data_IF_327501316785
#
_entry.id   IF_327501316785
#
_cell.length_a   1.000
_cell.length_b   1.000
_cell.length_c   1.000
_cell.angle_alpha   90.00
_cell.angle_beta   90.00
_cell.angle_gamma   90.00
#
_symmetry.space_group_name_H-M   'P 1'
#
loop_
_entity.id
_entity.type
_entity.pdbx_description
1 polymer ?
#
# COMPACT_ATOMS: atom_id res chain seq x y z
N UNK A 1 -4.98 -25.20 -29.78
CA UNK A 1 -3.78 -25.13 -28.59
C UNK A 1 -4.64 -24.10 -27.53
N UNK A 2 -5.64 -24.64 -26.89
CA UNK A 2 -6.38 -24.12 -25.92
C UNK A 2 -5.55 -23.68 -24.50
N UNK A 3 -4.58 -22.63 -24.80
CA UNK A 3 -4.12 -21.93 -23.70
C UNK A 3 -5.61 -21.71 -22.25
N UNK A 4 -4.72 -22.50 -21.50
CA UNK A 4 -5.59 -22.25 -19.92
C UNK A 4 -5.47 -21.14 -19.70
N UNK A 5 -6.55 -19.95 -19.64
CA UNK A 5 -5.72 -18.61 -18.87
C UNK A 5 -5.20 -18.66 -17.49
N UNK A 6 -6.10 -19.46 -16.80
CA UNK A 6 -5.93 -19.66 -15.57
C UNK A 6 -3.99 -20.02 -15.49
N UNK A 7 -3.49 -20.91 -15.73
CA UNK A 7 -2.24 -21.05 -16.18
C UNK A 7 -1.18 -20.30 -16.61
N UNK A 8 -1.76 -19.85 -17.55
CA UNK A 8 -1.02 -19.04 -18.38
C UNK A 8 -0.50 -17.38 -17.64
N UNK A 9 -1.74 -17.26 -16.54
CA UNK A 9 -1.60 -15.69 -15.31
C UNK A 9 -0.68 -16.68 -14.30
N UNK A 10 -0.52 -17.74 -14.00
CA UNK A 10 0.01 -18.21 -12.95
C UNK A 10 1.44 -18.49 -13.01
N UNK A 11 2.02 -18.99 -14.61
CA UNK A 11 3.30 -19.79 -14.46
C UNK A 11 3.47 -19.48 -15.65
N UNK A 12 2.87 -19.63 -16.63
CA UNK A 12 3.81 -19.03 -18.07
C UNK A 12 4.02 -17.19 -18.55
N UNK A 13 3.27 -16.63 -17.58
CA UNK A 13 3.54 -14.84 -17.77
C UNK A 13 4.79 -14.42 -17.28
N UNK A 14 5.20 -15.23 -16.21
CA UNK A 14 6.50 -14.95 -15.36
C UNK A 14 7.79 -15.80 -16.45
N UNK A 15 7.44 -16.41 -17.21
CA UNK A 15 8.67 -16.96 -17.57
C UNK A 15 9.35 -16.06 -18.86
N UNK A 16 8.34 -15.09 -19.57
CA UNK A 16 8.12 -14.57 -20.81
C UNK A 16 9.57 -13.56 -20.34
N UNK A 17 10.41 -13.65 -20.87
CA UNK A 17 11.58 -12.53 -20.56
C UNK A 17 11.27 -11.16 -21.48
N UNK A 18 10.96 -9.86 -20.82
CA UNK A 18 11.23 -9.14 -21.53
C UNK A 18 11.87 -8.50 -22.44
N UNK A 19 12.78 -8.85 -22.63
CA UNK A 19 13.91 -8.15 -23.57
C UNK A 19 13.44 -8.84 -25.07
N UNK A 20 12.72 -9.94 -24.90
CA UNK A 20 12.91 -10.99 -25.97
C UNK A 20 11.71 -10.30 -26.96
N UNK A 21 11.53 -9.50 -26.60
CA UNK A 21 9.51 -8.54 -27.50
C UNK A 21 10.10 -6.98 -28.01
N UNK A 22 9.52 -6.79 -28.87
CA UNK A 22 9.08 -5.30 -29.31
C UNK A 22 9.10 -4.33 -27.86
N UNK A 23 9.32 -3.38 -27.72
CA UNK A 23 9.01 -2.59 -27.08
C UNK A 23 7.25 -2.42 -26.51
N UNK A 24 6.58 -2.20 -27.22
CA UNK A 24 5.22 -1.90 -27.06
C UNK A 24 4.54 -2.99 -26.36
N UNK A 25 4.73 -4.83 -26.68
CA UNK A 25 4.52 -5.88 -26.45
C UNK A 25 5.37 -5.40 -24.70
N UNK A 26 6.64 -5.78 -24.39
CA UNK A 26 7.25 -5.46 -23.44
C UNK A 26 6.33 -4.60 -22.49
N UNK A 27 6.11 -3.35 -22.91
CA UNK A 27 5.39 -2.14 -21.72
C UNK A 27 3.96 -3.08 -20.94
N UNK A 28 3.36 -3.82 -21.97
CA UNK A 28 1.96 -3.91 -21.93
C UNK A 28 2.43 -5.93 -21.13
N UNK A 29 3.23 -6.44 -21.48
CA UNK A 29 3.57 -7.44 -20.26
C UNK A 29 4.03 -6.89 -18.78
N UNK A 30 4.31 -5.91 -19.14
CA UNK A 30 5.12 -5.57 -17.86
C UNK A 30 4.24 -4.72 -17.00
N UNK A 31 2.99 -4.18 -17.65
CA UNK A 31 1.74 -3.22 -17.34
C UNK A 31 1.05 -4.93 -16.39
N UNK A 32 0.81 -5.95 -17.50
CA UNK A 32 0.02 -6.81 -16.81
C UNK A 32 0.62 -7.49 -15.86
N UNK A 33 1.74 -7.60 -15.51
CA UNK A 33 2.85 -8.18 -14.55
C UNK A 33 2.40 -7.06 -12.89
N UNK A 34 2.42 -6.26 -13.59
CA UNK A 34 2.02 -5.21 -11.99
C UNK A 34 0.70 -5.63 -11.70
N UNK A 35 -0.09 -4.94 -12.38
CA UNK A 35 -1.58 -5.48 -12.34
C UNK A 35 -1.91 -6.80 -11.31
N UNK A 36 -1.16 -7.98 -12.10
CA UNK A 36 -1.30 -9.42 -11.06
C UNK A 36 -0.45 -9.40 -9.89
N UNK A 37 0.90 -8.72 -9.67
CA UNK A 37 1.38 -8.44 -8.37
C UNK A 37 0.20 -7.74 -7.54
N UNK A 38 -0.25 -6.79 -7.57
CA UNK A 38 -0.81 -5.75 -7.12
C UNK A 38 -1.97 -6.63 -6.78
N UNK A 39 -2.84 -7.55 -7.19
CA UNK A 39 -3.94 -7.89 -7.37
C UNK A 39 -3.60 -8.78 -5.85
N UNK A 40 -2.81 -9.79 -6.13
CA UNK A 40 -2.37 -10.70 -5.64
C UNK A 40 -2.13 -10.80 -4.11
N UNK A 41 -1.23 -9.65 -4.06
CA UNK A 41 -0.56 -8.97 -2.65
C UNK A 41 -1.90 -8.22 -2.17
N UNK A 42 -2.61 -7.45 -3.00
CA UNK A 42 -3.76 -7.34 -2.00
C UNK A 42 -4.56 -7.84 -0.80
N UNK A 43 -4.85 -9.08 -1.81
CA UNK A 43 -5.53 -10.41 -0.78
C UNK A 43 -4.51 -10.81 -0.03
N UNK A 44 -3.69 -10.70 0.16
CA UNK A 44 -2.72 -11.17 0.59
C UNK A 44 -2.30 -10.14 1.88
N UNK A 45 -2.49 -9.01 1.88
CA UNK A 45 -1.94 -7.67 2.62
C UNK A 45 -3.62 -8.05 3.17
N UNK A 46 -4.31 -8.65 3.52
CA UNK A 46 -5.92 -8.39 3.97
C UNK A 46 -6.56 -6.86 3.44
N UNK A 47 -6.36 -6.50 2.33
CA UNK A 47 -7.01 -5.49 2.00
C UNK A 47 -8.36 -5.09 1.96
N UNK A 48 -8.92 -6.00 1.97
CA UNK A 48 -10.36 -5.83 2.13
C UNK A 48 -10.95 -5.99 3.33
N UNK A 49 -10.19 -6.25 4.40
CA UNK A 49 -10.26 -6.18 6.05
C UNK A 49 -10.01 -4.88 6.25
N UNK A 50 -8.79 -4.85 5.93
CA UNK A 50 -8.07 -2.95 5.96
C UNK A 50 -9.22 -1.69 5.50
N UNK A 51 -9.94 -2.55 4.17
CA UNK A 51 -11.16 -1.49 3.94
C UNK A 51 -12.30 -1.35 5.11
N UNK A 52 -12.80 -2.21 5.45
CA UNK A 52 -13.56 -2.65 6.64
C UNK A 52 -13.55 -1.96 7.68
N UNK A 53 -12.48 -1.84 7.99
CA UNK A 53 -11.78 -1.04 8.92
C UNK A 53 -12.34 0.15 8.88
N UNK A 54 -11.49 0.91 7.95
CA UNK A 54 -11.15 2.39 7.66
C UNK A 54 -12.68 2.88 6.88
N UNK A 55 -13.67 1.97 6.50
CA UNK A 55 -15.30 2.05 6.71
C UNK A 55 -15.73 2.58 8.18
N UNK A 56 -15.50 1.68 9.19
CA UNK A 56 -16.30 2.02 10.32
C UNK A 56 -15.38 3.20 10.84
N UNK A 57 -14.39 3.58 10.55
CA UNK A 57 -13.41 4.50 11.06
C UNK A 57 -14.31 5.60 10.43
N UNK A 58 -14.29 5.70 8.94
CA UNK A 58 -15.08 7.02 8.16
C UNK A 58 -16.32 7.39 8.80
N UNK A 59 -17.02 6.01 9.37
CA UNK A 59 -18.36 6.33 9.61
C UNK A 59 -18.62 6.98 10.89
N UNK A 60 -17.93 6.68 11.81
CA UNK A 60 -17.47 7.57 13.55
C UNK A 60 -16.47 8.86 13.06
N UNK A 61 -15.45 9.23 12.16
CA UNK A 61 -15.02 10.05 12.08
C UNK A 61 -15.89 11.52 11.27
N UNK A 62 -17.22 11.16 10.17
CA UNK A 62 -17.85 11.44 9.27
C UNK A 62 -17.79 12.88 10.23
N UNK A 63 -19.07 13.19 11.07
CA UNK A 63 -19.04 14.20 11.81
C UNK A 63 -18.10 15.20 12.75
N UNK A 64 -16.97 14.49 13.15
CA UNK A 64 -15.57 15.37 13.31
C UNK A 64 -15.26 15.90 12.49
N UNK A 65 -14.75 14.93 11.16
CA UNK A 65 -13.95 15.70 10.26
C UNK A 65 -14.94 16.81 9.67
N UNK A 66 -16.21 16.87 9.52
CA UNK A 66 -16.55 17.73 8.92
C UNK A 66 -16.99 18.85 9.88
N UNK A 67 -17.38 18.86 10.73
CA UNK A 67 -16.94 19.85 11.72
C UNK A 67 -15.62 20.52 12.35
N UNK A 68 -14.59 20.12 11.74
CA UNK A 68 -13.03 20.41 11.48
C UNK A 68 -13.31 21.37 10.50
N UNK A 69 -13.12 20.39 9.54
CA UNK A 69 -13.59 21.39 8.04
C UNK A 69 -14.15 22.70 8.46
N UNK A 70 -15.44 22.39 8.63
CA UNK A 70 -16.27 23.94 8.80
C UNK A 70 -15.61 24.77 10.54
N UNK A 71 -15.04 24.24 10.93
CA UNK A 71 -14.13 25.10 12.46
C UNK A 71 -12.76 26.04 11.47
N UNK A 72 -12.11 25.20 10.77
CA UNK A 72 -10.84 25.61 9.95
C UNK A 72 -11.66 26.90 8.75
N UNK A 73 -12.28 26.28 8.11
CA UNK A 73 -12.87 27.42 7.01
C UNK A 73 -13.47 28.41 7.83
N UNK A 74 -14.33 28.97 9.16
CA UNK A 74 -14.81 29.63 10.09
C UNK A 74 -13.31 30.52 10.30
N UNK A 75 -12.32 30.17 10.59
CA UNK A 75 -10.89 30.55 10.98
C UNK A 75 -10.56 31.38 10.27
N UNK A 76 -10.46 30.76 8.83
CA UNK A 76 -10.02 31.62 7.14
C UNK A 76 -10.76 32.23 6.91
N UNK A 77 -12.26 32.21 7.73
CA UNK A 77 -13.53 33.42 6.75
C UNK A 77 -14.17 32.90 6.01
N UNK A 78 -13.79 31.08 5.16
CA UNK A 78 -14.50 31.06 3.98
C UNK A 78 -15.66 29.53 4.43
N UNK A 79 -16.09 29.87 5.75
CA UNK A 79 -17.29 29.39 5.90
C UNK A 79 -18.54 29.54 5.28
N UNK A 80 -18.86 30.47 4.55
CA UNK A 80 -19.95 30.85 3.67
C UNK A 80 -19.55 29.87 2.48
N UNK A 81 -18.57 30.37 2.01
CA UNK A 81 -17.71 29.40 0.51
C UNK A 81 -18.29 28.24 1.03
N UNK A 82 -17.45 27.65 1.50
CA UNK A 82 -17.56 25.79 1.97
C UNK A 82 -19.11 25.56 2.25
N UNK A 83 -20.01 26.26 3.13
CA UNK A 83 -21.67 26.29 2.41
C UNK A 83 -22.27 25.85 1.43
N UNK A 84 -22.00 27.14 0.84
CA UNK A 84 -22.53 27.06 -0.71
C UNK A 84 -21.91 25.87 -1.63
N UNK A 85 -20.50 25.67 -1.76
CA UNK A 85 -19.51 24.68 -2.54
C UNK A 85 -20.65 23.11 -1.82
N UNK A 86 -20.69 23.05 -0.70
CA UNK A 86 -21.41 21.63 -0.35
C UNK A 86 -22.96 21.83 -0.43
N UNK A 87 -23.86 22.82 -0.20
CA UNK A 87 -25.19 22.67 -0.92
C UNK A 87 -24.95 22.52 -2.08
N UNK A 88 -24.23 23.28 -3.06
CA UNK A 88 -24.47 22.87 -4.77
C UNK A 88 -24.53 21.80 -5.43
N UNK A 89 -23.46 21.06 -4.55
CA UNK A 89 -22.83 19.46 -4.81
C UNK A 89 -24.05 18.38 -4.35
N UNK A 90 -25.09 18.84 -3.88
CA UNK A 90 -25.83 17.65 -3.38
C UNK A 90 -27.19 17.66 -4.09
N UNK A 91 -27.71 16.65 -4.31
CA UNK A 91 -28.78 16.60 -5.47
C UNK A 91 -30.22 17.75 -4.49
N UNK A 92 -31.06 18.42 -4.73
CA UNK A 92 -32.20 19.60 -3.96
C UNK A 92 -32.81 17.79 -3.38
N UNK A 93 -32.78 16.95 -2.77
CA UNK A 93 -33.85 15.93 -2.29
C UNK A 93 -33.24 15.38 -0.95
N UNK A 94 -31.74 15.51 -0.49
CA UNK A 94 -30.97 15.12 0.40
C UNK A 94 -31.23 15.73 1.59
N UNK A 95 -32.01 15.77 2.71
CA UNK A 95 -32.04 16.55 4.12
C UNK A 95 -31.37 16.08 5.11
N UNK A 96 -30.56 14.64 4.92
CA UNK A 96 -29.01 14.06 5.94
C UNK A 96 -27.83 15.25 5.92
N UNK A 97 -27.38 15.78 4.67
CA UNK A 97 -26.57 16.23 4.44
C UNK A 97 -26.82 17.83 5.21
N UNK A 98 -27.71 18.44 5.07
CA UNK A 98 -28.45 19.85 5.76
C UNK A 98 -28.22 19.43 7.20
N UNK A 99 -28.94 18.37 7.87
CA UNK A 99 -28.91 17.87 9.30
C UNK A 99 -27.73 17.89 9.59
N UNK A 100 -26.61 17.18 8.77
CA UNK A 100 -25.14 16.69 8.90
C UNK A 100 -24.42 18.41 9.27
N UNK A 101 -24.53 19.22 8.66
CA UNK A 101 -23.96 20.73 9.27
C UNK A 101 -25.06 21.12 9.84
N UNK A 102 -25.96 21.18 10.10
CA UNK A 102 -26.89 21.55 11.23
C UNK A 102 -26.41 21.28 12.58
N UNK A 103 -25.92 19.69 12.91
CA UNK A 103 -25.30 19.42 13.58
C UNK A 103 -23.93 19.98 14.10
N UNK A 104 -23.41 19.52 12.82
CA UNK A 104 -21.85 20.18 13.18
C UNK A 104 -22.29 21.74 13.58
N UNK A 105 -22.83 22.62 12.77
CA UNK A 105 -23.00 24.00 13.60
C UNK A 105 -23.42 23.87 14.85
N UNK A 106 -24.44 23.07 15.35
CA UNK A 106 -24.58 23.41 16.73
C UNK A 106 -23.61 22.76 17.65
N UNK A 107 -22.71 22.00 17.07
CA UNK A 107 -21.90 21.49 18.03
C UNK A 107 -20.91 22.91 18.15
N UNK A 108 -20.92 23.15 17.34
CA UNK A 108 -19.81 24.84 17.92
C UNK A 108 -20.46 25.89 18.15
N UNK A 109 -21.94 26.18 17.62
CA UNK A 109 -22.28 27.37 18.20
C UNK A 109 -23.07 26.87 19.87
N UNK A 110 -23.54 26.05 20.27
CA UNK A 110 -23.81 25.35 21.71
C UNK A 110 -22.94 25.29 22.62
N UNK A 111 -21.73 25.68 22.25
CA UNK A 111 -20.95 25.39 23.54
C UNK A 111 -20.42 26.84 24.28
N UNK A 112 -21.43 26.98 25.43
CA UNK A 112 -21.43 28.07 25.68
C UNK A 112 -20.73 28.69 27.02
N UNK A 113 -20.23 27.04 26.81
CA UNK A 113 -19.16 26.66 28.34
C UNK A 113 -17.48 26.67 27.62
N UNK A 114 -16.41 27.62 28.10
CA UNK A 114 -15.43 27.83 27.82
C UNK A 114 -14.46 26.07 27.99
N UNK A 115 -14.73 25.24 29.11
CA UNK A 115 -14.71 23.99 29.64
C UNK A 115 -14.98 22.56 27.97
N UNK A 116 -16.26 22.72 28.48
CA UNK A 116 -17.17 21.69 27.07
C UNK A 116 -16.19 21.96 26.08
N UNK A 117 -16.79 23.06 25.26
CA UNK A 117 -15.75 23.72 24.09
C UNK A 117 -14.32 23.30 23.78
N UNK A 118 -13.64 23.55 24.88
CA UNK A 118 -12.46 23.21 25.42
C UNK A 118 -12.63 21.44 25.05
N UNK A 119 -12.85 20.40 25.51
CA UNK A 119 -13.00 19.13 25.73
C UNK A 119 -13.44 18.64 24.37
N UNK A 120 -14.77 19.20 23.97
CA UNK A 120 -15.20 18.76 22.14
C UNK A 120 -13.84 19.27 21.01
N UNK A 121 -13.21 20.18 21.19
CA UNK A 121 -12.04 20.36 20.45
C UNK A 121 -11.13 19.14 20.63
N UNK A 122 -10.99 19.05 21.42
CA UNK A 122 -10.08 17.97 21.55
C UNK A 122 -10.35 16.74 21.39
N UNK A 123 -11.52 16.20 21.71
CA UNK A 123 -12.36 14.96 20.71
C UNK A 123 -11.84 15.10 19.17
N UNK A 124 -12.35 15.92 18.94
CA UNK A 124 -12.31 16.56 17.63
C UNK A 124 -10.80 16.04 16.70
N UNK A 125 -10.22 17.17 17.11
CA UNK A 125 -8.68 16.58 16.56
C UNK A 125 -8.07 15.44 16.84
N UNK A 126 -8.62 14.07 18.12
CA UNK A 126 -8.19 12.70 18.37
C UNK A 126 -9.15 12.16 17.64
N UNK A 127 -10.23 12.03 17.23
CA UNK A 127 -11.50 11.69 15.90
C UNK A 127 -10.14 12.21 14.63
N UNK A 128 -10.00 12.66 14.74
CA UNK A 128 -9.32 13.01 12.60
C UNK A 128 -8.44 12.41 12.74
N UNK A 129 -7.71 13.09 13.70
CA UNK A 129 -5.80 12.34 13.54
C UNK A 129 -5.62 10.69 13.98
N UNK A 130 -7.33 10.39 14.75
CA UNK A 130 -6.78 8.79 14.80
C UNK A 130 -7.48 7.86 13.44
N UNK A 131 -8.51 8.72 12.79
CA UNK A 131 -8.92 8.29 10.95
C UNK A 131 -7.90 8.31 9.99
N UNK A 132 -7.10 9.34 10.53
CA UNK A 132 -6.27 9.44 9.30
C UNK A 132 -4.72 8.74 9.42
N UNK A 133 -4.70 8.54 10.96
CA UNK A 133 -3.38 7.69 11.53
C UNK A 133 -4.05 6.29 10.80
N UNK A 134 -5.39 5.81 11.08
CA UNK A 134 -5.39 4.21 10.56
C UNK A 134 -5.73 4.03 8.76
N UNK A 135 -5.63 5.47 8.29
CA UNK A 135 -5.07 5.16 7.09
C UNK A 135 -3.59 5.28 6.46
N UNK A 136 -2.84 5.90 7.23
CA UNK A 136 -1.53 6.13 7.48
C UNK A 136 -0.76 4.32 7.36
N UNK A 137 -1.22 3.82 8.49
CA UNK A 137 -0.62 2.68 9.24
C UNK A 137 -1.28 1.95 7.99
N UNK A 138 -2.88 1.60 7.54
CA UNK A 138 -2.90 0.77 6.57
C UNK A 138 -2.01 1.38 4.91
N UNK A 139 -1.38 2.31 4.67
CA UNK A 139 -0.34 2.81 3.66
C UNK A 139 0.86 1.95 3.68
N UNK A 140 1.12 2.34 5.09
CA UNK A 140 2.84 2.15 5.81
C UNK A 140 2.68 0.28 5.52
N UNK A 141 1.63 -0.33 5.78
CA UNK A 141 1.80 -1.91 5.84
C UNK A 141 2.10 -2.19 4.68
N UNK A 142 1.53 -1.79 3.17
CA UNK A 142 1.42 -1.60 1.85
C UNK A 142 2.65 -1.49 1.33
N UNK A 143 3.60 -0.30 2.17
CA UNK A 143 4.97 0.02 1.94
C UNK A 143 5.86 -1.11 2.80
N UNK A 144 5.22 -1.81 3.52
CA UNK A 144 6.37 -2.95 4.33
C UNK A 144 7.13 -1.61 5.23
N UNK A 145 5.89 -0.88 6.38
CA UNK A 145 7.26 -0.12 7.04
C UNK A 145 6.61 -0.29 8.11
N UNK A 146 7.40 -0.47 9.05
CA UNK A 146 7.17 -1.06 10.50
C UNK A 146 7.06 0.13 11.54
N UNK A 147 7.26 1.31 10.86
CA UNK A 147 7.55 2.66 11.87
C UNK A 147 6.76 3.52 11.48
N UNK A 148 5.45 4.32 12.11
CA UNK A 148 4.41 5.15 12.04
C UNK A 148 5.37 6.69 12.53
N UNK A 149 4.88 7.87 11.83
CA UNK A 149 5.39 9.25 12.41
C UNK A 149 5.15 9.60 13.58
N UNK A 150 5.53 10.34 14.81
CA UNK A 150 5.47 10.89 15.93
C UNK A 150 4.06 11.59 15.97
N UNK A 151 3.41 11.54 16.87
CA UNK A 151 1.97 12.41 17.27
C UNK A 151 2.39 13.68 16.69
N UNK A 152 3.35 14.78 17.17
CA UNK A 152 3.30 16.13 17.15
C UNK A 152 3.29 15.93 15.28
N UNK A 153 4.01 15.53 14.52
CA UNK A 153 3.89 15.69 13.10
C UNK A 153 3.26 15.23 12.69
N UNK A 154 2.62 14.11 12.79
CA UNK A 154 1.18 13.58 12.37
C UNK A 154 -0.25 14.51 12.68
N UNK A 155 -0.07 15.36 13.44
CA UNK A 155 -1.15 16.25 13.94
C UNK A 155 -0.48 17.77 12.58
N UNK A 156 0.41 18.13 12.61
CA UNK A 156 0.42 18.99 11.87
C UNK A 156 0.14 18.63 10.32
N UNK A 157 1.17 17.23 9.81
CA UNK A 157 0.81 17.33 8.24
C UNK A 157 -0.68 16.60 8.01
N UNK A 158 -1.84 16.31 8.96
CA UNK A 158 -2.70 15.97 8.97
C UNK A 158 -3.92 17.33 8.42
N UNK A 159 -3.68 18.26 9.15
CA UNK A 159 -4.10 19.33 8.91
C UNK A 159 -3.56 20.61 7.94
N UNK A 160 -2.20 20.07 7.48
CA UNK A 160 -1.80 20.54 6.25
C UNK A 160 -2.83 19.52 4.91
N UNK A 161 -2.82 18.33 5.32
CA UNK A 161 -3.35 17.63 3.98
C UNK A 161 -5.23 18.30 4.10
N UNK A 162 -5.69 18.18 5.15
CA UNK A 162 -7.13 18.60 5.20
C UNK A 162 -6.89 20.20 4.57
N UNK A 163 -6.23 21.34 4.68
CA UNK A 163 -5.79 22.38 4.01
C UNK A 163 -6.03 22.52 3.01
N UNK A 164 -4.84 21.30 1.88
CA UNK A 164 -5.32 21.47 0.97
C UNK A 164 -6.13 20.79 -0.08
N UNK A 165 -7.13 19.82 0.69
CA UNK A 165 -8.04 19.08 0.33
C UNK A 165 -9.10 20.28 0.27
N UNK A 166 -9.53 20.84 1.57
CA UNK A 166 -9.96 22.50 1.22
C UNK A 166 -10.34 23.59 -0.19
N UNK A 167 -8.44 23.71 0.10
CA UNK A 167 -8.32 24.68 -0.84
C UNK A 167 -8.48 24.05 -2.31
N UNK A 168 -8.23 22.55 -2.31
CA UNK A 168 -8.71 21.72 -3.97
C UNK A 168 -9.93 21.81 -4.41
N UNK A 169 -10.81 21.42 -3.31
CA UNK A 169 -12.40 21.83 -3.27
C UNK A 169 -12.82 23.32 -3.48
N UNK A 170 -12.19 23.92 -3.01
CA UNK A 170 -13.00 25.62 -3.55
C UNK A 170 -12.39 25.69 -4.79
N UNK A 171 -10.80 25.75 -5.35
CA UNK A 171 -10.05 25.38 -6.56
C UNK A 171 -11.12 25.03 -7.79
N UNK A 172 -11.58 23.68 -7.16
CA UNK A 172 -12.55 22.90 -8.60
C UNK A 172 -14.00 23.57 -8.80
N UNK A 173 -14.33 24.00 -8.14
CA UNK A 173 -15.65 24.72 -8.73
C UNK A 173 -15.65 26.05 -8.91
N UNK A 174 -14.57 26.49 -8.45
CA UNK A 174 -14.37 27.68 -8.77
C UNK A 174 -13.57 28.13 -10.36
N UNK A 175 -12.76 26.84 -10.86
CA UNK A 175 -12.71 27.06 -12.16
C UNK A 175 -13.99 26.34 -12.87
N UNK A 176 -14.54 25.51 -12.60
CA UNK A 176 -15.66 24.98 -13.58
C UNK A 176 -16.54 26.53 -13.45
N UNK A 177 -17.12 26.90 -12.98
CA UNK A 177 -17.74 28.13 -12.37
C UNK A 177 -17.27 29.24 -13.27
N UNK A 178 -15.90 29.59 -13.20
CA UNK A 178 -15.89 30.71 -13.87
C UNK A 178 -15.39 30.49 -15.67
N UNK A 179 -15.01 29.00 -15.88
CA UNK A 179 -14.80 29.41 -16.96
C UNK A 179 -16.71 28.11 -17.55
N UNK A 180 -17.18 28.30 -17.07
CA UNK A 180 -18.62 27.72 -17.46
C UNK A 180 -19.27 29.23 -18.09
N UNK A 181 -19.33 30.19 -17.03
CA UNK A 181 -19.37 31.75 -17.22
C UNK A 181 -18.99 32.65 -18.37
N UNK A 182 -18.03 32.23 -18.21
CA UNK A 182 -16.44 32.62 -19.30
C UNK A 182 -17.04 32.34 -21.21
N UNK A 183 -17.27 30.91 -20.83
CA UNK A 183 -17.31 30.33 -21.99
C UNK A 183 -18.94 30.47 -22.37
N UNK A 184 -20.00 30.93 -21.94
CA UNK A 184 -21.45 31.25 -22.19
C UNK A 184 -21.88 32.52 -22.06
N UNK A 185 -20.67 33.18 -21.97
CA UNK A 185 -20.72 34.96 -21.97
C UNK A 185 -19.71 34.93 -23.55
N UNK A 186 -18.59 34.15 -24.13
CA UNK A 186 -18.16 34.24 -25.42
C UNK A 186 -19.16 33.01 -26.36
N UNK A 187 -19.80 32.03 -26.15
CA UNK A 187 -20.35 31.69 -27.21
C UNK A 187 -21.55 32.47 -27.34
N UNK A 188 -22.10 33.52 -26.68
CA UNK A 188 -23.05 34.44 -27.26
C UNK A 188 -22.18 35.58 -27.72
N UNK A 189 -21.12 35.74 -27.81
CA UNK A 189 -20.53 37.26 -28.79
C UNK A 189 -19.67 36.76 -29.83
N UNK A 190 -19.51 35.60 -29.95
CA UNK A 190 -18.41 34.75 -30.44
C UNK A 190 -19.04 33.20 -31.19
N UNK A 191 -19.95 33.49 -32.59
CA UNK A 191 -20.66 32.35 -32.91
C UNK A 191 -19.60 31.04 -33.31
N UNK A 192 -19.45 30.09 -31.96
CA UNK A 192 -18.33 29.44 -31.98
C UNK A 192 -19.22 28.16 -32.76
N UNK A 193 -18.30 26.95 -34.09
CA UNK A 193 -18.91 26.06 -34.40
C UNK A 193 -19.46 25.41 -32.74
N UNK A 194 -21.12 24.58 -33.16
CA UNK A 194 -21.09 23.83 -31.93
C UNK A 194 -20.15 22.92 -31.57
N UNK A 195 -19.30 22.24 -32.48
CA UNK A 195 -18.74 20.94 -32.30
C UNK A 195 -17.60 21.77 -31.23
N UNK A 196 -17.00 23.07 -31.54
CA UNK A 196 -15.85 23.66 -30.62
C UNK A 196 -16.40 24.20 -29.15
N UNK A 197 -17.93 24.64 -29.19
CA UNK A 197 -18.51 24.63 -27.75
C UNK A 197 -18.64 22.96 -26.82
N UNK A 198 -19.06 22.13 -27.76
CA UNK A 198 -18.94 20.88 -26.88
C UNK A 198 -17.82 20.39 -26.57
N UNK A 199 -16.90 20.44 -27.06
CA UNK A 199 -15.52 20.15 -27.14
C UNK A 199 -15.14 20.34 -25.82
N UNK A 200 -15.54 22.08 -25.67
CA UNK A 200 -14.49 22.98 -24.99
C UNK A 200 -15.26 22.21 -23.18
N UNK A 201 -16.87 22.28 -23.35
CA UNK A 201 -17.68 22.22 -22.54
C UNK A 201 -17.05 20.65 -21.98
N UNK A 202 -16.90 19.45 -22.58
CA UNK A 202 -16.64 18.26 -22.38
C UNK A 202 -15.25 18.17 -21.43
N UNK A 203 -13.98 19.37 -22.45
CA UNK A 203 -12.77 19.62 -21.68
C UNK A 203 -12.38 19.67 -20.22
N UNK A 204 -13.80 21.11 -20.19
CA UNK A 204 -14.15 21.34 -18.48
C UNK A 204 -15.13 20.44 -17.84
N UNK A 205 -15.79 19.61 -18.15
CA UNK A 205 -16.27 18.44 -16.95
C UNK A 205 -15.62 17.44 -16.73
N UNK A 206 -14.03 17.62 -17.60
CA UNK A 206 -13.22 16.49 -16.75
C UNK A 206 -12.12 17.64 -15.59
N UNK A 207 -12.62 18.46 -15.38
CA UNK A 207 -11.95 19.24 -14.40
C UNK A 207 -12.31 18.40 -12.48
N UNK A 208 -13.56 17.65 -12.06
CA UNK A 208 -13.43 17.48 -11.35
C UNK A 208 -12.60 16.00 -11.45
N UNK A 209 -12.48 15.33 -12.33
CA UNK A 209 -11.75 14.32 -12.59
C UNK A 209 -10.40 14.75 -12.33
N UNK A 210 -9.89 15.78 -13.19
CA UNK A 210 -8.01 15.68 -13.30
C UNK A 210 -7.99 16.30 -11.07
N UNK A 211 -8.86 16.97 -10.71
CA UNK A 211 -8.49 17.01 -9.40
C UNK A 211 -8.61 15.60 -8.48
N UNK A 212 -9.44 15.10 -8.88
CA UNK A 212 -9.65 14.12 -8.00
C UNK A 212 -8.78 12.77 -8.08
N UNK A 213 -7.78 12.92 -9.64
CA UNK A 213 -6.77 12.31 -9.43
C UNK A 213 -5.57 12.85 -8.87
N UNK A 214 -5.48 14.43 -8.86
CA UNK A 214 -4.89 15.19 -8.04
C UNK A 214 -4.63 14.59 -7.07
N UNK A 215 -5.76 14.85 -6.41
CA UNK A 215 -5.90 14.55 -4.48
C UNK A 215 -5.57 13.03 -4.18
N UNK A 216 -5.33 11.95 -4.67
CA UNK A 216 -4.84 10.48 -4.63
C UNK A 216 -3.36 10.66 -5.15
N UNK A 217 -2.98 11.29 -6.15
CA UNK A 217 -1.47 11.58 -6.68
C UNK A 217 -0.83 11.46 -5.43
N UNK A 218 -1.41 12.87 -4.94
CA UNK A 218 -0.77 13.79 -3.66
C UNK A 218 -1.00 12.68 -2.16
N UNK A 219 -1.67 12.00 -2.02
CA UNK A 219 -2.17 11.45 -1.56
C UNK A 219 -1.23 9.82 -1.33
N UNK A 220 -1.41 9.45 -2.56
CA UNK A 220 -0.17 8.15 -2.50
C UNK A 220 1.66 8.68 -2.46
N UNK A 221 2.17 9.68 -2.63
CA UNK A 221 3.17 10.23 -2.87
C UNK A 221 3.14 10.44 -1.41
N UNK A 222 2.38 11.13 -0.46
CA UNK A 222 2.61 11.95 0.93
C UNK A 222 2.39 11.09 2.25
N UNK A 223 1.23 10.62 1.71
CA UNK A 223 0.74 9.51 2.73
C UNK A 223 1.62 8.72 3.94
N UNK A 224 1.97 7.81 2.72
CA UNK A 224 3.16 6.52 3.32
C UNK A 224 4.58 7.52 4.07
N UNK A 225 5.00 6.74 4.86
CA UNK A 225 6.33 7.27 5.81
C UNK A 225 7.61 6.95 4.71
N UNK A 226 7.14 6.78 3.60
CA UNK A 226 8.23 6.66 2.33
C UNK A 226 8.41 7.52 1.37
N UNK A 227 9.89 7.43 0.98
CA UNK A 227 9.71 8.39 -0.37
C UNK A 227 9.26 7.60 -1.40
N UNK A 228 8.03 7.69 -1.50
CA UNK A 228 7.45 7.78 -2.94
C UNK A 228 7.87 8.89 -4.31
N UNK A 229 8.22 7.85 -5.63
CA UNK A 229 8.64 8.55 -6.48
C UNK A 229 7.57 9.13 -6.92
N UNK A 230 7.13 10.35 -7.86
CA UNK A 230 6.04 10.88 -7.62
C UNK A 230 5.40 10.49 -9.45
N UNK A 231 5.97 9.80 -10.42
CA UNK A 231 5.63 9.15 -11.26
C UNK A 231 4.94 7.89 -11.13
N UNK A 232 5.16 7.00 -10.03
CA UNK A 232 4.67 5.69 -9.94
C UNK A 232 3.30 6.12 -9.03
N UNK A 233 3.10 7.34 -8.08
CA UNK A 233 2.12 8.01 -7.49
C UNK A 233 1.10 8.93 -8.34
N UNK A 234 1.03 9.01 -9.38
CA UNK A 234 0.62 10.02 -10.28
C UNK A 234 -0.24 8.61 -11.01
N UNK A 235 0.64 8.02 -11.65
CA UNK A 235 0.20 7.13 -12.66
C UNK A 235 -1.00 6.06 -11.92
N UNK A 236 -0.71 5.63 -10.49
CA UNK A 236 -1.63 5.20 -9.85
C UNK A 236 -3.35 5.83 -9.36
N UNK A 237 -2.49 7.43 -8.90
CA UNK A 237 -3.75 8.53 -8.78
C UNK A 237 -4.82 8.54 -10.01
N UNK A 238 -4.15 8.54 -10.95
CA UNK A 238 -4.76 8.37 -12.44
C UNK A 238 -5.80 6.82 -12.57
N UNK A 239 -5.27 5.74 -12.62
CA UNK A 239 -6.55 4.31 -12.33
C UNK A 239 -7.17 4.35 -11.46
N UNK A 240 -7.06 4.92 -9.95
CA UNK A 240 -7.63 5.29 -8.39
C UNK A 240 -9.03 6.35 -9.38
N UNK A 241 -8.60 7.24 -9.29
CA UNK A 241 -9.85 8.17 -10.02
C UNK A 241 -10.37 7.66 -10.95
N UNK A 242 -9.68 7.39 -11.53
CA UNK A 242 -10.89 6.88 -12.98
C UNK A 242 -11.92 5.88 -12.32
N UNK A 243 -11.49 4.60 -11.70
CA UNK A 243 -12.02 3.79 -10.71
C UNK A 243 -13.14 4.68 -9.88
N UNK A 244 -12.56 5.23 -9.54
CA UNK A 244 -13.74 6.05 -7.95
C UNK A 244 -14.79 6.54 -8.89
N UNK A 245 -14.40 7.43 -10.14
CA UNK A 245 -15.67 8.29 -10.95
C UNK A 245 -16.54 7.14 -11.57
N UNK A 246 -16.03 5.77 -11.99
CA UNK A 246 -17.15 4.65 -12.06
C UNK A 246 -17.69 4.04 -11.00
N UNK A 247 -17.42 3.75 -10.12
CA UNK A 247 -17.67 3.89 -8.33
C UNK A 247 -18.98 5.05 -8.20
N UNK A 248 -18.81 6.30 -8.30
CA UNK A 248 -19.49 7.71 -7.75
C UNK A 248 -20.64 7.01 -8.56
N UNK A 249 -20.13 7.51 -10.46
CA UNK A 249 -21.57 6.88 -11.13
C UNK A 249 -22.43 5.73 -11.04
N UNK A 250 -21.73 4.19 -10.55
CA UNK A 250 -22.75 3.62 -10.20
C UNK A 250 -23.31 3.81 -9.27
N UNK A 251 -22.82 4.20 -7.95
CA UNK A 251 -23.58 5.09 -6.94
C UNK A 251 -24.99 5.52 -7.04
N UNK A 252 -24.45 6.92 -7.68
CA UNK A 252 -25.77 7.61 -8.21
C UNK A 252 -27.06 6.82 -9.00
N UNK A 253 -26.60 5.87 -10.06
CA UNK A 253 -27.41 5.27 -10.37
C UNK A 253 -28.36 4.41 -9.66
N UNK A 254 -27.90 3.67 -9.27
CA UNK A 254 -28.54 2.55 -7.94
C UNK A 254 -29.27 3.52 -6.51
N UNK A 255 -29.10 4.70 -6.63
CA UNK A 255 -29.42 5.16 -5.48
C UNK A 255 -30.69 5.86 -6.04
N UNK A 256 -30.88 6.48 -7.00
CA UNK A 256 -32.09 6.91 -7.93
C UNK A 256 -33.02 5.52 -8.30
N UNK A 257 -32.64 4.47 -8.70
CA UNK A 257 -33.02 3.79 -9.29
C UNK A 257 -34.09 2.96 -8.02
N UNK A 258 -33.22 2.77 -6.51
CA UNK A 258 -33.72 2.21 -4.99
C UNK A 258 -35.01 3.12 -4.74
N UNK A 259 -34.52 4.47 -4.83
CA UNK A 259 -35.32 5.42 -4.37
C UNK A 259 -36.92 5.60 -5.46
N UNK A 260 -36.63 5.24 -6.58
CA UNK A 260 -37.66 5.42 -6.97
C UNK A 260 -38.87 4.08 -7.00
N UNK A 261 -38.54 3.14 -6.20
CA UNK A 261 -38.74 2.13 -6.33
C UNK A 261 -40.30 1.76 -5.12
N UNK A 262 -40.01 2.73 -4.37
CA UNK A 262 -41.25 2.87 -2.97
C UNK A 262 -40.53 3.47 -2.25
N UNK A 263 -40.82 4.56 -1.40
CA UNK A 263 -40.39 5.98 -0.74
C UNK A 263 -39.78 5.06 0.66
N UNK A 264 -39.91 4.01 1.59
CA UNK A 264 -39.94 3.75 2.64
C UNK A 264 -38.86 2.66 2.22
N UNK A 265 -38.52 2.08 1.05
CA UNK A 265 -37.44 1.21 0.73
C UNK A 265 -36.65 2.01 0.47
N UNK A 266 -36.61 2.88 -0.72
CA UNK A 266 -35.66 4.18 -0.66
C UNK A 266 -35.21 4.71 0.46
N UNK A 267 -35.82 5.22 1.38
CA UNK A 267 -34.82 5.74 2.50
C UNK A 267 -34.07 4.46 3.08
N UNK A 268 -34.34 3.54 3.53
CA UNK A 268 -33.58 2.57 4.02
C UNK A 268 -32.61 1.99 3.77
N UNK A 269 -32.72 1.70 2.32
CA UNK A 269 -31.74 1.30 1.63
C UNK A 269 -30.36 2.12 1.24
N UNK A 270 -30.71 3.63 1.49
CA UNK A 270 -29.87 4.81 1.38
C UNK A 270 -28.70 4.58 2.28
N UNK A 271 -28.74 3.91 3.34
CA UNK A 271 -27.46 3.60 4.74
C UNK A 271 -26.79 2.45 3.94
N UNK A 272 -27.44 1.17 3.99
CA UNK A 272 -26.43 0.03 3.44
C UNK A 272 -25.66 0.55 2.08
N UNK A 273 -26.70 1.37 1.30
CA UNK A 273 -25.87 1.43 -0.17
C UNK A 273 -24.91 2.55 -0.12
N UNK A 274 -24.82 3.78 1.01
CA UNK A 274 -23.78 4.60 1.76
C UNK A 274 -22.43 3.68 2.05
N UNK A 275 -22.84 2.47 3.02
CA UNK A 275 -21.72 1.55 3.87
C UNK A 275 -21.22 1.43 2.25
N UNK A 276 -21.52 0.30 1.69
CA UNK A 276 -20.87 -0.45 -0.04
C UNK A 276 -20.18 0.45 -0.28
N UNK A 277 -20.99 1.83 -0.66
CA UNK A 277 -20.01 2.98 -1.85
C UNK A 277 -18.32 2.97 -0.70
N UNK A 278 -18.79 3.55 0.65
CA UNK A 278 -17.43 3.74 1.36
C UNK A 278 -16.38 2.55 1.07
N UNK A 279 -17.10 1.16 1.45
CA UNK A 279 -16.22 0.26 1.69
C UNK A 279 -15.61 0.30 0.19
N UNK A 280 -16.22 -0.02 -1.27
CA UNK A 280 -15.85 0.11 -2.10
C UNK A 280 -14.91 1.17 -2.35
N UNK A 281 -14.99 2.06 -2.39
CA UNK A 281 -14.13 3.88 -2.03
C UNK A 281 -12.88 3.43 -1.57
N UNK A 282 -12.92 2.20 -0.24
CA UNK A 282 -11.94 2.14 0.61
C UNK A 282 -10.63 0.94 -0.53
N UNK A 283 -11.56 0.08 -1.06
CA UNK A 283 -11.05 -0.61 -1.36
C UNK A 283 -10.08 -0.44 -2.95
N UNK A 284 -10.89 0.80 -3.33
CA UNK A 284 -10.11 1.06 -4.88
C UNK A 284 -8.68 2.14 -4.18
N UNK A 285 -8.64 2.50 -3.43
CA UNK A 285 -8.17 3.47 -2.64
C UNK A 285 -6.80 2.72 -1.97
N UNK A 286 -6.98 1.77 -1.25
CA UNK A 286 -5.97 0.31 -1.59
C UNK A 286 -4.83 0.06 -2.37
N UNK A 287 -5.75 -0.66 -3.39
CA UNK A 287 -5.19 -1.04 -4.62
C UNK A 287 -4.50 -0.16 -5.62
N UNK A 288 -5.31 1.00 -5.51
CA UNK A 288 -4.42 1.78 -5.89
C UNK A 288 -2.68 2.54 -4.76
N UNK A 289 -2.96 2.06 -4.06
CA UNK A 289 -2.14 1.92 -2.72
C UNK A 289 -0.77 1.17 -3.09
N UNK A 290 -1.08 0.00 -3.71
CA UNK A 290 -0.36 -1.43 -3.90
C UNK A 290 0.29 -0.68 -5.11
N UNK A 291 -0.72 -0.53 -6.07
CA UNK A 291 -0.28 -0.10 -7.35
C UNK A 291 0.74 0.94 -7.44
N UNK A 292 1.14 1.91 -6.88
CA UNK A 292 1.97 3.29 -6.55
C UNK A 292 3.41 1.97 -6.59
N UNK A 293 3.21 1.25 -5.20
CA UNK A 293 4.20 0.58 -4.91
C UNK A 293 4.90 -0.41 -5.69
N UNK A 294 4.18 -1.57 -6.56
CA UNK A 294 4.75 -1.92 -7.79
C UNK A 294 5.18 -1.74 -8.51
N UNK A 295 4.43 0.02 -9.24
CA UNK A 295 5.44 0.31 -9.96
C UNK A 295 6.59 0.65 -10.08
N UNK A 296 6.56 1.69 -8.27
CA UNK A 296 8.02 1.98 -8.14
C UNK A 296 9.06 0.29 -8.22
N UNK A 297 8.77 -0.78 -7.59
CA UNK A 297 9.61 -1.77 -6.70
C UNK A 297 9.47 -3.20 -7.98
N UNK A 298 8.98 -2.68 -9.05
CA UNK A 298 9.00 -3.15 -9.72
C UNK A 298 10.35 -4.88 -10.26
N UNK A 299 11.38 -3.44 -10.66
CA UNK A 299 12.52 -4.21 -10.93
C UNK A 299 13.32 -5.61 -9.97
N UNK A 300 12.98 -5.13 -8.41
CA UNK A 300 13.29 -5.65 -7.26
C UNK A 300 12.26 -7.01 -7.22
N UNK A 301 11.56 -7.03 -7.36
CA UNK A 301 10.30 -7.98 -8.06
C UNK A 301 10.33 -8.82 -9.06
N UNK A 302 10.97 -7.89 -10.32
CA UNK A 302 10.90 -9.43 -11.65
C UNK A 302 11.96 -10.81 -11.33
N UNK A 303 12.46 -10.55 -10.52
CA UNK A 303 13.19 -11.87 -10.09
C UNK A 303 12.82 -13.01 -9.40
N UNK A 304 11.56 -12.63 -9.05
CA UNK A 304 11.20 -12.98 -7.55
C UNK A 304 9.43 -13.36 -7.36
N UNK A 305 8.73 -13.32 -7.88
CA UNK A 305 7.94 -13.66 -7.81
C UNK A 305 6.96 -15.27 -7.76
N UNK A 306 7.44 -16.21 -8.12
CA UNK A 306 7.03 -17.43 -7.34
C UNK A 306 7.72 -17.89 -6.70
N UNK A 307 8.84 -18.07 -5.35
CA UNK A 307 9.81 -18.52 -4.82
C UNK A 307 9.37 -17.95 -3.37
N UNK A 308 8.91 -18.00 -2.74
CA UNK A 308 9.06 -17.91 -1.11
C UNK A 308 9.82 -18.83 -0.54
N UNK A 309 11.10 -18.13 0.29
CA UNK A 309 11.99 -19.50 0.91
C UNK A 309 11.46 -20.79 1.00
N UNK A 310 10.41 -20.63 1.82
CA UNK A 310 9.19 -21.70 2.17
C UNK A 310 9.42 -22.70 1.11
N UNK A 311 8.98 -22.59 -0.08
CA UNK A 311 8.45 -23.47 -1.03
C UNK A 311 10.31 -23.75 -1.83
N UNK A 312 11.18 -23.72 -1.67
CA UNK A 312 12.36 -24.11 -2.00
C UNK A 312 12.22 -25.48 -1.17
N UNK A 313 12.56 -26.59 -2.57
CA UNK A 313 13.50 -27.62 -1.96
C UNK A 313 14.60 -27.22 -0.86
N UNK A 314 14.58 -28.36 -0.59
CA UNK A 314 15.26 -28.25 1.03
C UNK A 314 16.59 -28.64 0.43
N UNK A 315 17.12 -29.12 -0.54
CA UNK A 315 18.13 -29.31 -1.56
C UNK A 315 18.64 -27.68 -2.07
N UNK A 316 17.81 -26.66 -2.25
CA UNK A 316 18.07 -25.66 -2.58
C UNK A 316 18.03 -24.76 -2.16
N UNK A 317 17.44 -25.19 -0.50
CA UNK A 317 17.71 -24.26 0.74
C UNK A 317 19.52 -24.30 1.20
N UNK A 318 19.55 -25.56 1.00
CA UNK A 318 21.14 -26.07 1.48
C UNK A 318 22.00 -24.75 0.34
N UNK A 319 22.16 -25.12 -0.76
CA UNK A 319 22.75 -24.76 -1.73
C UNK A 319 22.73 -23.13 -1.55
N UNK A 320 21.63 -22.31 -1.42
CA UNK A 320 21.77 -21.08 -1.20
C UNK A 320 22.26 -20.35 0.17
N UNK A 321 21.82 -21.25 0.76
CA UNK A 321 22.72 -20.88 2.28
C UNK A 321 24.13 -21.57 2.07
N UNK A 322 24.46 -21.81 1.71
CA UNK A 322 25.69 -22.18 1.76
C UNK A 322 26.41 -21.73 0.81
N UNK A 323 25.75 -20.86 -0.70
CA UNK A 323 26.35 -19.72 -1.36
C UNK A 323 26.55 -18.85 -0.43
N UNK A 324 25.10 -17.87 0.35
CA UNK A 324 25.21 -16.73 1.49
C UNK A 324 26.31 -16.99 2.25
N UNK A 325 26.34 -17.91 2.78
CA UNK A 325 27.62 -18.14 4.06
C UNK A 325 28.89 -17.98 3.48
N UNK A 326 29.08 -18.58 2.44
CA UNK A 326 30.26 -18.39 1.01
C UNK A 326 30.88 -16.66 0.99
N UNK A 327 29.56 -16.09 0.71
CA UNK A 327 30.03 -14.82 0.39
C UNK A 327 30.28 -13.72 1.63
N UNK A 328 29.68 -13.79 2.95
CA UNK A 328 29.67 -13.67 3.80
C UNK A 328 31.30 -13.91 4.54
N UNK A 329 31.77 -15.28 4.19
CA UNK A 329 33.09 -15.27 4.95
C UNK A 329 34.14 -14.96 3.76
N UNK A 330 34.05 -15.01 2.64
CA UNK A 330 34.98 -14.75 1.86
C UNK A 330 35.13 -13.01 2.06
N UNK A 331 33.99 -12.40 1.82
CA UNK A 331 34.05 -11.00 2.21
C UNK A 331 34.99 -10.44 3.35
N UNK A 332 34.56 -11.15 4.78
CA UNK A 332 35.17 -11.08 5.86
C UNK A 332 36.73 -11.39 6.03
N UNK A 333 37.34 -12.20 5.44
CA UNK A 333 38.44 -12.72 5.03
C UNK A 333 39.23 -12.09 4.08
N UNK A 334 38.41 -11.51 3.27
CA UNK A 334 39.66 -10.22 2.32
C UNK A 334 39.15 -8.78 2.97
N UNK A 335 38.94 -8.70 4.21
CA UNK A 335 38.65 -7.34 5.22
C UNK A 335 37.81 -6.01 4.13
N UNK A 336 36.67 -7.13 3.33
CA UNK A 336 35.60 -6.17 2.85
C UNK A 336 34.95 -5.61 3.63
N UNK A 337 34.11 -4.54 2.87
CA UNK A 337 32.96 -4.14 3.80
C UNK A 337 31.53 -4.91 3.92
N UNK A 338 31.23 -4.87 4.95
CA UNK A 338 30.11 -5.52 5.60
C UNK A 338 29.27 -5.79 4.63
N UNK A 339 28.52 -7.16 4.34
CA UNK A 339 27.56 -7.14 3.61
C UNK A 339 26.12 -7.15 3.78
N UNK A 340 25.38 -6.06 3.82
CA UNK A 340 23.71 -6.10 3.71
C UNK A 340 22.53 -7.15 2.90
N UNK A 341 21.84 -7.46 3.40
CA UNK A 341 20.71 -8.02 2.50
C UNK A 341 20.23 -7.80 1.32
N UNK A 342 20.56 -6.45 1.40
CA UNK A 342 20.45 -6.12 -0.54
C UNK A 342 21.53 -6.38 -1.46
N UNK A 343 22.88 -6.09 -0.48
CA UNK A 343 24.16 -6.41 -1.64
C UNK A 343 24.26 -7.94 -1.58
N UNK A 344 23.98 -9.01 -0.91
CA UNK A 344 24.04 -10.58 -0.70
C UNK A 344 22.58 -10.68 -2.14
N UNK A 345 21.37 -10.05 -1.70
CA UNK A 345 20.55 -10.20 -2.86
C UNK A 345 20.92 -9.92 -4.29
N UNK A 346 21.28 -8.86 -4.71
CA UNK A 346 21.84 -7.71 -5.77
C UNK A 346 22.92 -8.76 -6.63
N UNK A 347 24.32 -9.50 -5.52
CA UNK A 347 25.17 -10.52 -5.79
C UNK A 347 24.63 -11.78 -6.54
N UNK A 348 23.75 -12.56 -5.26
CA UNK A 348 23.16 -13.80 -5.88
C UNK A 348 22.14 -13.77 -6.83
N UNK A 349 21.66 -12.55 -6.95
CA UNK A 349 20.21 -12.81 -8.28
C UNK A 349 18.99 -13.08 -7.33
N UNK A 350 19.05 -12.76 -6.27
CA UNK A 350 17.87 -13.20 -5.10
C UNK A 350 17.21 -12.22 -4.92
N UNK A 351 15.88 -12.50 -4.12
CA UNK A 351 15.12 -11.80 -4.06
C UNK A 351 15.84 -11.37 -2.27
N UNK A 352 15.84 -9.59 -1.72
CA UNK A 352 16.02 -9.28 -0.43
C UNK A 352 15.09 -10.04 0.88
N UNK A 353 13.79 -10.22 0.19
CA UNK A 353 12.92 -11.28 0.97
C UNK A 353 13.49 -13.00 1.33
N UNK A 354 13.73 -13.40 0.18
CA UNK A 354 14.63 -15.35 0.42
C UNK A 354 15.60 -14.98 0.99
N UNK A 355 16.67 -13.72 0.91
CA UNK A 355 17.76 -14.28 1.50
C UNK A 355 17.50 -13.02 2.94
N UNK A 356 16.84 -12.57 3.04
CA UNK A 356 16.11 -11.77 4.56
C UNK A 356 15.84 -13.08 5.56
N UNK A 357 14.82 -14.16 4.93
CA UNK A 357 14.58 -15.04 6.01
C UNK A 357 15.67 -16.45 5.77
N UNK A 358 16.70 -16.33 4.74
CA UNK A 358 17.53 -17.33 4.85
C UNK A 358 18.60 -17.17 6.01
N UNK A 359 18.58 -15.44 6.17
CA UNK A 359 19.51 -14.88 7.11
C UNK A 359 19.40 -14.93 8.44
N UNK A 360 17.67 -14.95 8.49
CA UNK A 360 16.95 -14.69 9.75
C UNK A 360 17.35 -16.32 10.11
N UNK A 361 17.33 -17.29 9.27
CA UNK A 361 17.57 -18.80 9.75
C UNK A 361 18.92 -19.00 9.89
N UNK A 362 20.12 -18.40 9.19
CA UNK A 362 21.20 -18.83 9.69
C UNK A 362 21.81 -17.72 11.10
N UNK A 363 21.22 -17.02 10.86
CA UNK A 363 21.36 -16.51 12.20
C UNK A 363 20.56 -17.00 13.49
N UNK A 364 19.46 -17.52 13.20
CA UNK A 364 18.82 -18.79 14.43
C UNK A 364 19.91 -19.79 14.61
N UNK A 365 20.73 -20.34 13.35
CA UNK A 365 21.31 -21.83 12.94
C UNK A 365 22.91 -21.40 14.11
N UNK A 366 23.24 -19.46 14.68
CA UNK A 366 24.08 -18.80 15.53
C UNK A 366 25.65 -19.58 14.48
N UNK A 367 25.30 -18.67 12.59
CA UNK A 367 26.39 -19.30 11.86
C UNK A 367 26.71 -18.01 11.47
N UNK A 368 25.89 -16.77 11.33
CA UNK A 368 25.60 -15.59 11.22
C UNK A 368 25.56 -14.82 12.56
N UNK A 369 25.85 -13.58 12.39
CA UNK A 369 25.58 -12.55 13.47
C UNK A 369 24.91 -11.53 12.79
N UNK A 370 23.56 -10.37 13.01
CA UNK A 370 23.28 -10.24 12.62
C UNK A 370 24.00 -8.54 13.60
N UNK A 371 24.57 -7.20 13.08
CA UNK A 371 24.69 -6.05 13.64
C UNK A 371 23.90 -4.63 12.80
N UNK A 372 23.88 -3.66 13.77
CA UNK A 372 23.00 -2.78 13.19
C UNK A 372 24.57 -1.32 12.96
N UNK A 373 24.62 -1.07 11.85
CA UNK A 373 25.00 -0.10 11.17
C UNK A 373 24.61 1.65 11.99
N UNK A 374 25.25 2.17 12.43
CA UNK A 374 25.44 3.88 12.28
C UNK A 374 23.93 4.18 11.57
N UNK A 375 24.33 3.99 10.26
CA UNK A 375 23.45 4.56 9.30
C UNK A 375 21.94 3.72 9.43
N UNK A 376 21.64 2.91 10.58
CA UNK A 376 20.65 2.29 10.58
C UNK A 376 20.30 0.40 9.82
N UNK A 377 21.21 0.70 9.15
CA UNK A 377 21.03 -0.93 8.10
C UNK A 377 22.00 -1.99 8.75
N UNK A 378 21.18 -3.26 8.49
CA UNK A 378 21.16 -4.15 9.21
C UNK A 378 22.44 -4.70 8.69
N UNK A 379 23.66 -4.80 9.07
CA UNK A 379 24.89 -5.86 8.25
C UNK A 379 25.27 -7.18 9.17
N UNK A 380 25.75 -8.16 8.29
CA UNK A 380 26.27 -9.76 8.36
C UNK A 380 27.49 -10.11 8.71
N UNK A 381 27.97 -10.84 9.85
CA UNK A 381 29.21 -11.17 10.17
C UNK A 381 28.85 -12.23 10.58
N UNK A 382 30.20 -13.66 10.25
CA UNK A 382 30.36 -14.74 10.54
C UNK A 382 30.27 -14.95 12.20
N UNK A 383 29.24 -15.65 12.62
CA UNK A 383 29.24 -16.11 14.29
C UNK A 383 30.46 -16.68 15.01
N UNK A 384 30.64 -17.50 13.44
CA UNK A 384 31.97 -19.11 14.29
C UNK A 384 33.48 -18.46 13.52
N UNK A 385 34.36 -18.83 13.86
CA UNK A 385 35.39 -18.86 13.37
C UNK A 385 35.80 -19.73 11.88
N UNK A 386 36.02 -18.82 10.96
CA UNK A 386 36.27 -19.09 9.72
C UNK A 386 36.95 -20.56 9.47
N UNK A 387 37.81 -20.55 10.27
CA UNK A 387 38.59 -22.52 10.18
C UNK A 387 37.86 -23.19 10.87
N UNK A 388 37.08 -22.91 10.96
CA UNK A 388 35.62 -24.49 11.26
C UNK A 388 34.44 -24.19 10.65
N UNK A 389 34.45 -23.19 9.65
CA UNK A 389 32.90 -23.20 8.69
C UNK A 389 33.46 -24.08 7.54
N UNK A 390 32.89 -24.97 8.01
CA UNK A 390 33.10 -26.01 6.75
C UNK A 390 31.63 -26.47 6.02
N UNK A 391 31.30 -27.30 4.90
CA UNK A 391 30.20 -27.05 4.04
C UNK A 391 29.43 -28.32 5.05
N UNK A 392 30.16 -29.12 5.74
CA UNK A 392 29.30 -30.02 6.78
C UNK A 392 28.84 -29.58 7.86
N UNK A 393 29.83 -28.41 8.22
CA UNK A 393 29.21 -27.34 9.79
C UNK A 393 27.91 -26.70 9.28
N UNK A 394 28.11 -25.95 8.04
CA UNK A 394 26.75 -25.02 7.91
C UNK A 394 25.37 -26.48 7.25
N UNK A 395 25.42 -27.08 7.05
CA UNK A 395 24.33 -28.22 6.49
C UNK A 395 24.07 -28.60 7.76
N UNK A 396 24.74 -29.14 8.84
CA UNK A 396 24.61 -30.07 10.08
C UNK A 396 23.55 -28.86 10.89
N UNK A 397 24.09 -27.36 11.00
CA UNK A 397 23.86 -26.34 11.71
C UNK A 397 22.43 -26.05 11.01
N UNK A 398 22.16 -25.93 9.97
CA UNK A 398 20.68 -25.96 9.25
C UNK A 398 19.74 -27.01 9.64
N UNK A 399 20.17 -27.86 9.72
CA UNK A 399 19.36 -29.00 10.06
C UNK A 399 18.82 -29.29 10.93
N UNK A 400 19.83 -28.78 12.25
CA UNK A 400 19.31 -28.97 13.68
C UNK A 400 18.85 -27.96 14.37
N UNK A 401 18.72 -26.34 13.37
CA UNK A 401 17.96 -24.94 13.49
C UNK A 401 16.27 -25.75 14.16
N UNK A 402 15.42 -25.38 15.25
CA UNK A 402 14.29 -25.37 15.20
C UNK A 402 14.10 -25.97 16.60
N UNK A 403 12.45 -26.64 16.32
CA UNK A 403 11.77 -27.77 17.28
C UNK A 403 12.56 -29.18 17.21
N UNK A 404 13.53 -29.71 17.81
CA UNK A 404 13.44 -31.27 17.78
C UNK A 404 12.70 -32.08 18.24
N UNK A 405 12.03 -32.06 18.92
CA UNK A 405 11.36 -32.64 20.27
C UNK A 405 10.03 -32.04 20.25
N UNK A 406 9.03 -33.07 19.50
CA UNK A 406 7.39 -32.34 20.33
C UNK A 406 6.68 -33.40 21.23
N UNK A 407 6.18 -32.71 21.98
CA UNK A 407 5.42 -33.05 23.09
C UNK A 407 4.77 -34.51 22.41
N UNK A 408 5.06 -35.82 23.17
CA UNK A 408 4.26 -37.49 22.89
C UNK A 408 4.70 -37.66 21.27
N UNK A 409 5.46 -37.34 20.54
CA UNK A 409 6.38 -37.88 19.69
C UNK A 409 7.62 -38.72 20.09
N UNK A 410 7.68 -40.21 20.49
CA UNK A 410 8.80 -40.84 20.50
C UNK A 410 9.59 -40.91 19.33
N UNK A 411 10.63 -40.37 19.12
CA UNK A 411 11.54 -40.57 17.74
C UNK A 411 12.35 -41.95 18.08
N UNK A 412 11.96 -43.27 16.91
CA UNK A 412 12.72 -44.43 16.89
C UNK A 412 14.53 -44.15 16.44
N UNK A 413 15.11 -44.85 17.46
CA UNK A 413 15.96 -45.16 18.21
C UNK A 413 17.40 -45.15 16.50
N UNK A 414 16.27 -46.37 15.95
CA UNK A 414 16.72 -46.55 14.43
C UNK A 414 17.04 -45.54 13.82
N UNK A 415 16.00 -44.62 13.03
CA UNK A 415 15.95 -43.56 12.57
C UNK A 415 17.08 -42.15 12.99
N UNK A 416 17.15 -42.12 14.12
CA UNK A 416 17.80 -41.20 14.31
C UNK A 416 19.44 -41.24 14.62
N UNK A 417 19.69 -42.50 15.02
CA UNK A 417 20.82 -43.64 14.55
C UNK A 417 21.33 -43.41 13.00
N UNK A 418 20.74 -43.72 12.07
CA UNK A 418 21.14 -43.50 11.03
C UNK A 418 21.49 -42.14 10.40
N UNK A 419 20.26 -41.18 11.14
CA UNK A 419 20.87 -40.07 10.38
C UNK A 419 21.80 -39.23 11.15
N UNK A 420 21.78 -39.84 12.78
CA UNK A 420 23.40 -39.25 12.93
C UNK A 420 24.31 -40.00 12.49
N UNK A 421 24.78 -40.97 12.11
CA UNK A 421 25.33 -41.87 10.83
C UNK A 421 25.81 -41.23 9.51
N UNK A 422 24.88 -40.83 9.13
CA UNK A 422 24.99 -40.05 7.67
C UNK A 422 25.15 -38.40 7.87
N UNK A 423 25.08 -37.89 9.21
CA UNK A 423 25.95 -36.69 9.47
C UNK A 423 27.66 -37.11 9.86
N UNK A 424 27.61 -38.15 10.09
CA UNK A 424 29.35 -38.30 10.60
C UNK A 424 29.91 -38.49 9.23
N UNK A 425 29.10 -39.52 8.36
CA UNK A 425 29.50 -39.21 7.01
C UNK A 425 30.04 -37.65 5.95
N UNK A 426 29.26 -37.19 6.68
CA UNK A 426 29.05 -35.59 5.28
C UNK A 426 30.61 -34.88 5.92
N UNK A 427 30.88 -35.16 7.57
CA UNK A 427 31.90 -34.55 8.10
C UNK A 427 33.10 -35.39 7.67
N UNK A 428 33.34 -36.49 7.53
CA UNK A 428 34.46 -37.44 7.32
C UNK A 428 34.36 -37.16 5.41
N UNK A 429 33.54 -36.77 5.25
CA UNK A 429 33.75 -36.57 3.45
C UNK A 429 34.89 -35.48 2.97
N UNK A 430 35.62 -36.20 1.94
CA UNK A 430 36.25 -35.45 1.20
C UNK A 430 36.03 -34.38 0.50
N UNK A 431 34.53 -34.11 0.17
CA UNK A 431 33.83 -33.01 -0.17
C UNK A 431 33.77 -31.86 0.61
N UNK A 432 34.16 -32.10 1.97
CA UNK A 432 33.80 -31.55 3.25
C UNK A 432 35.02 -30.77 3.07
N UNK A 433 34.57 -29.39 2.54
CA UNK A 433 35.75 -27.90 2.40
C UNK A 433 35.36 -27.02 3.69
N UNK A 434 35.96 -26.06 3.76
CA UNK A 434 36.06 -24.83 4.34
C UNK A 434 35.77 -23.55 3.62
N UNK A 435 34.94 -23.69 3.63
CA UNK A 435 33.49 -22.46 3.32
C UNK A 435 35.05 -21.38 2.54
N UNK A 436 36.02 -20.96 3.24
CA UNK A 436 36.81 -19.87 3.02
C UNK A 436 38.34 -20.05 1.73
N UNK A 437 38.38 -21.25 1.74
CA UNK A 437 38.65 -22.38 0.17
C UNK A 437 38.06 -22.88 -0.63
N UNK A 438 37.12 -22.30 -0.91
CA UNK A 438 36.32 -22.43 -2.22
C UNK A 438 36.53 -21.50 -3.15
#
# INVERSE_FOLDING_TARGET
MTINIIHFIKDDIWLLTEHEFPLLKATFIKSLKIVLLAIQDFMRDLCPLRASALTLYTLLAVVPVIAMLFGIAKGFGLEKMLEQQLLEQIPHQDTTVLKLIGFARNLLEKTQGEVIAGIGVVVLLWSVTSMIGNIEDSFNHIWKISKGRPLSRKLSDYIAFMLLGLVLLILSSSITVFLKTKITGLSTVIALPEFGESLLLSALSLSPLLLMISLFSITFIFMPNHKVAAVPGIIAGVVTGVMYHVLQWLYLGLQIGVSSYNAIYGSLAALPLFVIWVQIGWMIVLFGCELAFYIQNYPSYRHNHNHTFSEFSFALKKIVALHVTYLIVKNFVNLGKTLTADAIALELLLSKAIVQSLLDFLVASHIVIRLKTEDGDDVYLPSVDTNKLTVAFVINALEQCGQNNVPNFKQDPVFVNMLNNFGQWLETSEQNRLLKDI
#
